data_IF_996182931486
#
_entry.id   IF_996182931486
#
_cell.length_a   1.000
_cell.length_b   1.000
_cell.length_c   1.000
_cell.angle_alpha   90.00
_cell.angle_beta   90.00
_cell.angle_gamma   90.00
#
_symmetry.space_group_name_H-M   'P 1'
#
loop_
_entity.id
_entity.type
_entity.pdbx_description
1 polymer ?
#
# COMPACT_ATOMS: atom_id res chain seq x y z
N UNK A 1 -27.23 2.10 1.37
CA UNK A 1 -27.04 1.64 2.88
C UNK A 1 -25.52 0.81 2.91
N UNK A 2 -24.68 0.06 2.59
CA UNK A 2 -23.30 -0.17 2.94
C UNK A 2 -22.39 0.69 3.30
N UNK A 3 -22.11 2.25 2.57
CA UNK A 3 -21.74 3.35 2.98
C UNK A 3 -21.90 3.48 4.31
N UNK A 4 -23.45 4.00 4.48
CA UNK A 4 -24.02 4.67 6.11
C UNK A 4 -23.94 3.48 6.83
N UNK A 5 -23.41 2.58 6.83
CA UNK A 5 -23.12 1.53 8.19
C UNK A 5 -21.61 1.40 8.50
N UNK A 6 -21.22 1.68 7.26
CA UNK A 6 -19.45 2.35 7.10
C UNK A 6 -18.93 3.39 7.82
N UNK A 7 -19.61 4.79 7.85
CA UNK A 7 -19.41 5.94 8.28
C UNK A 7 -20.62 5.81 9.69
N UNK A 8 -21.20 5.02 10.20
CA UNK A 8 -21.36 5.13 11.48
C UNK A 8 -20.49 4.18 12.32
N UNK A 9 -19.58 2.99 11.53
CA UNK A 9 -18.93 2.32 12.03
C UNK A 9 -17.44 2.74 13.01
N UNK A 10 -17.12 3.68 11.22
CA UNK A 10 -15.78 4.72 11.24
C UNK A 10 -16.17 5.94 12.83
N UNK A 11 -17.71 6.65 12.33
CA UNK A 11 -18.19 7.47 13.85
C UNK A 11 -17.39 6.98 15.23
N UNK A 12 -18.40 5.41 15.09
CA UNK A 12 -17.96 5.01 16.61
C UNK A 12 -16.67 4.21 16.72
N UNK A 13 -15.68 3.96 16.16
CA UNK A 13 -14.10 3.97 16.22
C UNK A 13 -13.45 5.20 16.57
N UNK A 14 -14.16 6.12 16.64
CA UNK A 14 -13.33 7.24 16.95
C UNK A 14 -13.54 7.19 18.45
N UNK A 15 -12.61 7.90 19.58
CA UNK A 15 -12.72 8.00 21.00
C UNK A 15 -12.54 9.26 21.01
N UNK A 16 -11.86 10.18 20.40
CA UNK A 16 -11.81 11.66 20.06
C UNK A 16 -12.17 12.59 19.13
N UNK A 17 -12.88 13.86 18.91
CA UNK A 17 -12.90 14.21 18.17
C UNK A 17 -14.28 13.64 17.29
N UNK A 18 -14.87 12.54 17.17
CA UNK A 18 -15.77 12.04 16.03
C UNK A 18 -16.08 12.95 15.44
N UNK A 19 -17.10 13.83 15.76
CA UNK A 19 -17.99 14.86 14.55
C UNK A 19 -17.28 15.73 14.06
N UNK A 20 -15.67 16.20 14.76
CA UNK A 20 -14.98 16.84 13.89
C UNK A 20 -14.56 16.28 12.46
N UNK A 21 -14.36 15.15 12.93
CA UNK A 21 -13.55 14.31 12.04
C UNK A 21 -14.17 14.03 10.86
N UNK A 22 -15.82 12.89 10.95
CA UNK A 22 -16.62 12.86 10.31
C UNK A 22 -17.14 14.62 9.10
N UNK A 23 -17.18 15.70 9.72
CA UNK A 23 -17.54 16.51 8.89
C UNK A 23 -15.65 17.05 8.14
N UNK A 24 -14.63 17.04 8.04
CA UNK A 24 -13.37 16.91 7.77
C UNK A 24 -13.46 15.91 6.59
N UNK A 25 -13.99 14.61 7.01
CA UNK A 25 -13.81 13.06 5.97
C UNK A 25 -14.72 13.72 4.81
N UNK A 26 -15.81 13.75 5.11
CA UNK A 26 -16.73 14.57 4.07
C UNK A 26 -15.86 15.45 3.50
N UNK A 27 -15.55 16.42 3.63
CA UNK A 27 -14.71 17.99 2.93
C UNK A 27 -14.28 17.08 2.04
N UNK A 28 -12.83 16.10 2.71
CA UNK A 28 -12.01 15.60 1.72
C UNK A 28 -12.77 14.80 0.77
N UNK A 29 -13.42 13.93 0.87
CA UNK A 29 -13.98 12.75 -0.11
C UNK A 29 -14.58 13.82 -1.13
N UNK A 30 -15.12 15.23 -1.20
CA UNK A 30 -15.96 15.98 -2.18
C UNK A 30 -14.90 17.05 -2.80
N UNK A 31 -13.34 17.28 -1.88
CA UNK A 31 -12.65 18.44 -2.21
C UNK A 31 -11.91 17.48 -3.86
N UNK A 32 -12.26 18.19 -4.88
CA UNK A 32 -11.55 18.26 -6.43
C UNK A 32 -9.81 17.93 -6.26
N UNK A 33 -9.38 18.91 -5.33
CA UNK A 33 -8.00 19.10 -5.09
C UNK A 33 -7.82 19.59 -3.76
N UNK A 34 -6.61 19.29 -3.23
CA UNK A 34 -6.30 19.62 -1.41
C UNK A 34 -4.75 19.96 -1.33
N UNK A 35 -4.82 21.55 -1.57
CA UNK A 35 -3.22 22.04 -0.84
C UNK A 35 -2.50 22.04 0.31
N UNK A 36 -3.85 22.06 1.30
CA UNK A 36 -3.85 22.28 2.58
C UNK A 36 -4.75 21.67 3.32
N UNK A 37 -4.51 21.06 4.49
CA UNK A 37 -5.87 20.68 5.36
C UNK A 37 -6.83 21.74 5.65
N UNK A 38 -6.21 23.00 5.82
CA UNK A 38 -7.01 23.74 6.67
C UNK A 38 -8.26 24.60 5.16
N UNK A 39 -7.34 24.45 3.56
CA UNK A 39 -8.69 24.58 2.57
C UNK A 39 -10.30 23.56 2.88
N UNK A 40 -9.37 22.83 3.44
CA UNK A 40 -11.15 21.83 3.79
C UNK A 40 -12.14 22.60 4.41
N UNK A 41 -11.20 23.14 5.06
CA UNK A 41 -12.88 24.73 5.88
C UNK A 41 -13.77 25.28 5.49
N UNK A 42 -13.39 25.45 4.17
CA UNK A 42 -14.40 26.04 3.12
C UNK A 42 -15.27 24.99 2.11
N UNK A 43 -15.06 23.58 2.50
CA UNK A 43 -15.71 22.85 1.56
C UNK A 43 -16.96 22.90 2.28
N UNK A 44 -18.32 22.59 1.73
CA UNK A 44 -19.63 22.63 1.72
C UNK A 44 -19.67 21.56 2.91
N UNK A 45 -19.34 20.35 3.03
CA UNK A 45 -19.59 18.98 4.30
C UNK A 45 -19.27 19.86 5.42
N UNK A 46 -18.18 20.72 5.53
CA UNK A 46 -17.21 20.82 6.65
C UNK A 46 -18.56 22.29 7.33
N UNK A 47 -18.98 22.39 8.67
CA UNK A 47 -19.48 22.86 9.24
C UNK A 47 -18.86 23.65 10.87
N UNK A 48 -17.39 23.52 10.69
CA UNK A 48 -16.84 24.06 12.02
C UNK A 48 -15.77 25.24 11.18
N UNK A 49 -15.22 25.41 12.67
CA UNK A 49 -14.02 26.90 12.46
C UNK A 49 -12.84 26.14 11.80
N UNK A 50 -12.55 26.87 11.20
CA UNK A 50 -10.99 26.38 10.48
C UNK A 50 -9.87 26.28 11.54
N UNK A 51 -9.66 26.29 12.52
CA UNK A 51 -9.08 25.99 13.51
C UNK A 51 -9.57 24.43 13.83
N UNK A 52 -10.37 24.43 14.15
CA UNK A 52 -10.80 23.09 14.18
C UNK A 52 -10.51 21.85 13.84
N UNK A 53 -9.90 22.12 12.40
CA UNK A 53 -9.37 20.90 10.96
C UNK A 53 -8.35 20.86 12.35
N UNK A 54 -6.94 22.08 12.68
CA UNK A 54 -5.89 21.73 12.98
C UNK A 54 -5.76 20.63 14.84
N UNK A 55 -6.98 21.24 15.08
CA UNK A 55 -7.40 20.72 16.51
C UNK A 55 -7.79 19.31 16.44
N UNK A 56 -8.49 18.98 15.11
CA UNK A 56 -8.86 17.47 15.06
C UNK A 56 -7.99 16.48 14.42
N UNK A 57 -7.07 17.43 13.45
CA UNK A 57 -5.72 16.42 13.64
C UNK A 57 -4.55 15.84 14.50
N UNK A 58 -4.68 16.73 15.22
CA UNK A 58 -3.99 16.57 16.21
C UNK A 58 -4.44 15.22 17.25
N UNK A 59 -5.94 15.87 17.79
CA UNK A 59 -6.40 14.96 18.85
C UNK A 59 -7.45 14.24 18.76
N UNK A 60 -7.32 13.94 17.24
CA UNK A 60 -8.30 12.24 16.92
C UNK A 60 -7.58 11.15 17.67
N UNK A 61 -8.86 10.17 17.96
CA UNK A 61 -7.83 9.57 18.50
C UNK A 61 -8.63 8.07 18.23
N UNK A 62 -8.29 7.08 17.20
CA UNK A 62 -9.16 6.03 17.29
C UNK A 62 -8.85 4.21 18.14
N UNK A 63 -10.35 4.15 18.65
CA UNK A 63 -9.94 2.76 18.55
C UNK A 63 -9.34 1.93 17.40
N UNK A 64 -7.92 1.55 17.16
CA UNK A 64 -7.59 0.54 15.94
C UNK A 64 -8.27 -0.29 15.60
N UNK A 65 -8.42 -1.06 16.72
CA UNK A 65 -8.98 -2.69 16.79
C UNK A 65 -10.49 -2.64 15.67
N UNK A 66 -11.27 -1.45 16.00
CA UNK A 66 -12.66 -1.59 15.73
C UNK A 66 -12.53 -0.81 14.35
N UNK A 67 -12.11 0.18 14.58
CA UNK A 67 -11.32 0.33 12.76
C UNK A 67 -11.09 -0.47 11.90
N UNK A 68 -9.60 -1.19 12.29
CA UNK A 68 -9.20 -2.11 10.81
C UNK A 68 -10.20 -3.48 11.05
N UNK A 69 -10.59 -3.75 12.22
CA UNK A 69 -11.99 -4.59 11.65
C UNK A 69 -13.11 -4.26 11.02
N UNK A 70 -13.59 -2.82 11.06
CA UNK A 70 -14.21 -2.49 10.08
C UNK A 70 -14.36 -2.22 8.37
N UNK A 71 -12.52 -2.24 8.37
CA UNK A 71 -11.71 -2.18 6.94
C UNK A 71 -12.37 -3.56 6.26
N UNK A 72 -11.79 -4.76 7.03
CA UNK A 72 -12.15 -6.17 6.76
C UNK A 72 -13.50 -6.13 6.13
N UNK A 73 -14.42 -5.34 7.14
CA UNK A 73 -16.25 -6.27 6.90
C UNK A 73 -16.38 -5.64 6.01
N UNK A 74 -16.29 -3.90 5.75
CA UNK A 74 -17.04 -3.53 4.99
C UNK A 74 -16.20 -3.56 3.64
N UNK A 75 -15.53 -4.60 3.61
CA UNK A 75 -15.08 -5.36 1.73
C UNK A 75 -15.96 -4.97 0.55
N UNK A 76 -16.00 -4.62 -0.26
CA UNK A 76 -16.10 -4.61 -1.77
C UNK A 76 -17.04 -6.20 -2.05
N UNK A 77 -18.23 -6.34 -2.19
CA UNK A 77 -18.71 -7.79 -2.09
C UNK A 77 -18.47 -8.55 -3.27
N UNK A 78 -18.22 -7.18 -4.34
CA UNK A 78 -17.93 -8.11 -5.91
C UNK A 78 -16.87 -7.73 -5.78
N UNK A 79 -15.53 -8.24 -4.81
CA UNK A 79 -14.07 -8.26 -4.80
C UNK A 79 -13.90 -9.54 -5.50
N UNK A 80 -12.92 -9.68 -6.30
CA UNK A 80 -12.54 -10.59 -7.25
C UNK A 80 -11.39 -11.44 -6.40
N UNK A 81 -11.48 -12.75 -6.93
CA UNK A 81 -10.26 -13.72 -6.31
C UNK A 81 -9.63 -14.14 -7.79
N UNK A 82 -8.41 -14.82 -7.68
CA UNK A 82 -7.75 -15.38 -8.60
C UNK A 82 -7.21 -16.59 -7.61
N UNK A 83 -7.64 -17.85 -9.00
CA UNK A 83 -7.39 -19.32 -7.77
C UNK A 83 -8.07 -19.03 -7.05
N UNK A 84 -9.35 -18.28 -6.16
CA UNK A 84 -9.64 -18.37 -5.13
C UNK A 84 -8.62 -17.88 -3.65
N UNK A 85 -7.67 -16.88 -3.91
CA UNK A 85 -7.15 -16.43 -3.28
C UNK A 85 -7.83 -14.86 -3.40
N UNK A 86 -7.80 -14.10 -2.13
CA UNK A 86 -7.86 -12.68 -1.87
C UNK A 86 -6.38 -12.03 -2.62
N UNK A 87 -6.20 -11.21 -3.15
CA UNK A 87 -4.92 -10.22 -3.66
C UNK A 87 -4.86 -9.32 -2.61
N UNK A 88 -3.77 -9.03 -2.11
CA UNK A 88 -3.29 -7.69 -1.69
C UNK A 88 -2.18 -7.06 -2.14
N UNK A 89 -2.03 -6.48 -2.18
CA UNK A 89 -0.68 -5.26 -2.45
C UNK A 89 -0.20 -4.51 -1.31
N UNK A 90 1.23 -4.39 -1.47
CA UNK A 90 2.07 -3.88 -0.63
C UNK A 90 3.14 -3.36 -0.47
N UNK A 91 2.96 -1.94 -0.45
CA UNK A 91 4.06 -0.81 -0.97
C UNK A 91 3.97 0.15 -0.21
N UNK A 92 5.16 1.17 -0.12
CA UNK A 92 5.49 2.08 0.17
C UNK A 92 5.49 3.75 -0.06
N UNK A 93 5.02 4.51 -0.11
CA UNK A 93 5.40 5.79 -0.97
C UNK A 93 5.89 6.95 0.17
N UNK A 94 6.61 7.70 -0.71
CA UNK A 94 7.31 9.16 1.01
C UNK A 94 6.74 10.19 0.53
N UNK A 95 6.49 10.46 1.83
CA UNK A 95 6.06 11.92 2.15
C UNK A 95 7.05 12.57 2.89
N UNK A 96 7.55 13.44 1.44
CA UNK A 96 8.87 14.67 1.39
C UNK A 96 8.32 15.44 2.47
N UNK A 97 9.52 16.24 3.45
CA UNK A 97 9.40 17.54 4.14
C UNK A 97 10.84 17.65 4.75
N UNK A 98 11.64 18.46 3.53
CA UNK A 98 12.54 18.75 3.22
C UNK A 98 13.13 19.61 4.72
N UNK A 99 12.49 20.78 4.29
CA UNK A 99 12.36 22.25 5.32
C UNK A 99 11.15 21.89 6.91
N UNK A 100 11.39 20.52 7.08
CA UNK A 100 10.31 20.48 8.21
C UNK A 100 11.50 19.70 9.63
N UNK A 101 12.28 20.71 9.66
CA UNK A 101 13.10 20.69 11.15
C UNK A 101 12.82 20.34 12.31
N UNK A 102 11.38 20.56 12.66
CA UNK A 102 10.93 20.45 14.21
C UNK A 102 9.90 19.06 13.70
N UNK A 103 10.12 18.20 12.84
CA UNK A 103 9.36 16.54 12.44
C UNK A 103 10.79 16.19 12.70
N UNK A 104 10.32 15.23 14.09
CA UNK A 104 10.93 14.10 14.85
C UNK A 104 10.76 13.21 13.70
N UNK A 105 11.90 11.97 13.54
CA UNK A 105 11.91 10.80 12.71
C UNK A 105 12.48 10.77 11.37
N UNK A 106 12.44 11.99 11.06
CA UNK A 106 12.69 12.45 9.22
C UNK A 106 13.76 11.91 9.21
N UNK A 107 14.21 11.09 8.32
CA UNK A 107 15.19 10.06 7.63
C UNK A 107 15.32 10.59 6.24
N UNK A 108 16.52 10.05 5.86
CA UNK A 108 16.69 10.38 4.21
C UNK A 108 15.38 9.04 3.36
N UNK A 109 14.74 9.90 2.21
CA UNK A 109 13.87 8.68 0.94
C UNK A 109 14.86 8.46 0.03
N UNK A 110 14.61 7.41 -0.75
CA UNK A 110 15.11 7.16 -1.90
C UNK A 110 14.92 8.28 -3.15
N UNK A 111 16.44 8.51 -3.48
CA UNK A 111 15.96 9.08 -4.73
C UNK A 111 16.62 8.30 -6.36
N UNK A 112 15.78 9.04 -7.37
CA UNK A 112 16.78 8.33 -8.45
C UNK A 112 18.01 8.66 -8.30
N UNK A 113 19.10 8.07 -9.07
CA UNK A 113 20.08 8.79 -9.16
C UNK A 113 21.00 9.88 -9.25
N UNK A 114 21.41 10.42 -9.36
CA UNK A 114 21.63 11.88 -9.66
C UNK A 114 21.13 12.89 -8.95
N UNK A 115 19.60 12.28 -8.13
CA UNK A 115 19.05 13.18 -7.96
C UNK A 115 19.02 13.40 -6.17
N UNK A 116 19.15 14.65 -5.92
CA UNK A 116 19.47 15.47 -4.57
C UNK A 116 18.99 14.35 -3.49
N UNK A 117 19.23 14.48 -1.98
CA UNK A 117 18.95 13.44 -1.13
C UNK A 117 17.51 13.97 -0.58
N UNK A 118 16.10 13.42 -0.38
CA UNK A 118 15.26 13.85 -0.10
C UNK A 118 14.70 13.65 0.97
N UNK A 119 14.30 14.01 1.99
CA UNK A 119 14.57 14.01 3.37
C UNK A 119 12.43 13.92 3.86
N UNK A 120 12.12 13.33 4.89
CA UNK A 120 10.56 13.10 4.99
C UNK A 120 10.27 11.72 5.73
N UNK A 121 9.18 11.56 5.45
CA UNK A 121 9.08 10.18 6.42
C UNK A 121 8.48 9.38 5.16
N UNK A 122 8.52 8.02 5.50
CA UNK A 122 7.57 6.81 4.54
C UNK A 122 6.27 6.61 4.88
N UNK A 123 5.52 5.90 4.56
CA UNK A 123 4.20 5.07 4.59
C UNK A 123 4.43 4.23 3.90
N UNK A 124 3.71 2.99 4.99
CA UNK A 124 3.47 1.28 4.02
C UNK A 124 2.09 1.41 4.41
N UNK A 125 1.49 0.80 2.94
CA UNK A 125 -0.08 0.42 2.89
C UNK A 125 -0.05 -0.78 2.81
N UNK A 126 -1.01 -1.51 3.20
CA UNK A 126 -1.63 -2.75 2.87
C UNK A 126 -2.98 -2.48 2.24
N UNK A 127 -3.25 -2.90 0.76
CA UNK A 127 -4.49 -3.02 0.21
C UNK A 127 -4.63 -3.84 -0.49
N UNK A 128 -6.47 -4.50 -0.15
CA UNK A 128 -6.84 -5.37 -1.24
C UNK A 128 -7.37 -5.21 -2.82
N UNK A 129 -7.12 -5.37 -3.37
CA UNK A 129 -7.00 -5.35 -4.67
C UNK A 129 -8.45 -5.80 -5.14
N UNK A 130 -9.66 -5.05 -5.37
CA UNK A 130 -10.75 -5.37 -5.88
C UNK A 130 -10.88 -5.87 -6.73
N UNK A 131 -11.25 -5.44 -7.66
CA UNK A 131 -11.71 -5.96 -9.33
C UNK A 131 -10.56 -5.79 -10.28
N UNK A 132 -10.18 -6.61 -11.01
CA UNK A 132 -8.94 -6.53 -12.67
C UNK A 132 -9.86 -5.62 -13.31
N UNK A 133 -8.71 -4.95 -13.43
CA UNK A 133 -8.63 -3.77 -14.82
C UNK A 133 -9.08 -2.41 -14.42
N UNK A 134 -9.37 -2.67 -13.06
CA UNK A 134 -9.98 -1.24 -12.40
C UNK A 134 -8.86 -0.94 -11.85
N UNK A 135 -8.83 0.68 -11.36
CA UNK A 135 -7.82 1.45 -10.47
C UNK A 135 -7.95 1.35 -9.23
N UNK A 136 -9.44 0.57 -8.64
CA UNK A 136 -10.21 0.38 -7.11
C UNK A 136 -9.13 -0.58 -6.77
N UNK A 137 -9.01 -0.09 -5.40
CA UNK A 137 -7.94 -0.72 -4.33
C UNK A 137 -9.10 -0.56 -2.87
N UNK A 138 -8.88 -1.78 -1.82
CA UNK A 138 -9.50 -1.44 -0.82
C UNK A 138 -8.46 -1.24 0.30
N UNK A 139 -7.69 -0.12 1.06
CA UNK A 139 -6.68 -0.58 1.90
C UNK A 139 -7.12 -0.48 3.30
N UNK A 140 -6.53 -1.24 3.51
CA UNK A 140 -6.61 -2.19 4.82
C UNK A 140 -5.65 -1.77 6.38
N UNK A 141 -4.80 -1.80 5.59
CA UNK A 141 -3.96 -0.66 6.80
C UNK A 141 -2.87 0.33 6.09
N UNK A 142 -2.73 1.19 6.97
CA UNK A 142 -1.76 2.16 6.78
C UNK A 142 -1.01 2.73 7.93
N UNK A 143 0.63 2.43 7.67
CA UNK A 143 1.57 2.94 9.38
C UNK A 143 3.15 3.41 8.51
N UNK A 144 3.71 4.24 9.55
CA UNK A 144 4.58 5.16 8.95
C UNK A 144 5.86 4.03 9.34
N UNK A 145 6.66 4.09 8.49
CA UNK A 145 7.76 3.16 8.54
C UNK A 145 8.94 3.86 9.37
N UNK A 146 9.18 3.85 10.86
CA UNK A 146 10.23 4.19 11.78
C UNK A 146 11.12 4.36 11.27
N UNK A 147 12.50 5.35 11.12
CA UNK A 147 13.70 5.62 10.21
C UNK A 147 14.37 4.20 11.11
N UNK A 148 14.37 3.42 12.00
CA UNK A 148 14.78 2.33 12.49
C UNK A 148 14.38 1.34 11.70
N UNK A 149 13.32 1.08 11.29
CA UNK A 149 12.54 -0.34 10.36
C UNK A 149 12.93 -0.18 9.22
N UNK A 150 13.18 -1.09 8.43
CA UNK A 150 13.28 -1.70 7.09
C UNK A 150 11.77 -1.64 6.42
N UNK A 151 11.44 -1.02 5.37
CA UNK A 151 10.36 -1.07 4.36
C UNK A 151 9.78 -2.48 4.97
N UNK A 152 10.59 -3.72 4.50
CA UNK A 152 10.57 -5.04 4.51
C UNK A 152 10.01 -5.51 6.05
N UNK A 153 10.89 -4.88 6.79
CA UNK A 153 10.21 -5.32 8.42
C UNK A 153 8.77 -4.73 8.56
N UNK A 154 8.51 -3.37 8.29
CA UNK A 154 7.21 -2.40 8.71
C UNK A 154 6.22 -3.12 7.71
N UNK A 155 6.36 -3.92 6.60
CA UNK A 155 5.21 -4.86 5.74
C UNK A 155 4.93 -6.14 6.08
N UNK A 156 6.37 -6.54 6.70
CA UNK A 156 6.21 -7.92 7.76
C UNK A 156 5.50 -7.69 8.64
N UNK A 157 5.27 -7.11 9.76
CA UNK A 157 4.06 -6.70 10.60
C UNK A 157 2.79 -6.62 10.26
N UNK A 158 2.74 -5.59 8.83
CA UNK A 158 1.26 -5.65 8.71
C UNK A 158 0.58 -6.46 8.30
N UNK A 159 1.74 -8.12 7.16
CA UNK A 159 1.21 -9.08 6.40
C UNK A 159 0.74 -10.21 7.90
N UNK A 160 1.19 -9.79 9.25
CA UNK A 160 1.34 -10.92 9.97
C UNK A 160 0.03 -10.40 10.96
N UNK A 161 -0.34 -8.80 11.38
CA UNK A 161 -2.17 -8.63 11.11
C UNK A 161 -3.08 -8.91 10.29
N UNK A 162 -2.59 -8.67 9.00
CA UNK A 162 -3.62 -9.17 8.05
C UNK A 162 -3.83 -10.79 8.31
N UNK A 163 -3.05 -11.33 8.79
CA UNK A 163 -3.00 -12.80 8.57
C UNK A 163 -3.98 -13.06 9.83
N UNK A 164 -3.63 -12.79 11.07
CA UNK A 164 -4.49 -12.67 12.40
C UNK A 164 -6.18 -11.81 12.03
N UNK A 165 -5.96 -10.95 11.38
CA UNK A 165 -7.26 -10.41 11.10
C UNK A 165 -7.91 -11.54 10.09
N UNK A 166 -7.90 -11.57 9.08
CA UNK A 166 -8.35 -12.49 7.89
C UNK A 166 -7.89 -14.01 8.16
N UNK A 167 -8.72 -14.69 8.10
CA UNK A 167 -8.17 -16.08 7.89
C UNK A 167 -8.23 -17.15 6.77
N UNK A 168 -9.44 -16.19 5.63
CA UNK A 168 -9.24 -16.65 4.40
C UNK A 168 -7.88 -17.14 3.46
N UNK A 169 -7.73 -17.92 2.63
CA UNK A 169 -6.68 -17.91 1.46
C UNK A 169 -6.31 -16.73 0.91
N UNK A 170 -5.50 -16.29 0.92
CA UNK A 170 -4.60 -14.99 0.42
C UNK A 170 -3.26 -14.61 0.04
N UNK A 171 -3.01 -14.46 -1.43
CA UNK A 171 -1.36 -13.75 -2.07
C UNK A 171 -1.15 -12.42 -1.31
N UNK A 172 0.08 -11.96 -0.67
CA UNK A 172 0.62 -10.83 -0.53
C UNK A 172 1.36 -10.47 -1.53
N UNK A 173 1.07 -9.36 -2.78
CA UNK A 173 2.22 -9.06 -3.68
C UNK A 173 2.67 -7.80 -3.99
N UNK A 174 3.93 -7.83 -3.69
CA UNK A 174 4.87 -6.78 -3.60
C UNK A 174 6.05 -6.36 -4.51
N UNK A 175 6.91 -5.41 -4.36
CA UNK A 175 7.73 -4.83 -5.36
C UNK A 175 9.59 -4.98 -4.59
N UNK A 176 10.40 -5.62 -5.43
CA UNK A 176 11.79 -6.13 -5.36
C UNK A 176 12.59 -5.49 -4.11
N UNK A 177 11.76 -4.46 -3.90
CA UNK A 177 12.42 -4.11 -2.12
C UNK A 177 12.10 -5.16 -0.82
N UNK A 178 10.82 -5.66 -1.09
CA UNK A 178 10.65 -6.62 -0.80
C UNK A 178 10.69 -8.35 -0.38
N UNK A 179 11.91 -8.79 -1.69
CA UNK A 179 12.50 -9.67 -2.05
C UNK A 179 13.81 -10.01 -1.09
N UNK A 180 13.57 -10.17 -0.19
CA UNK A 180 14.95 -10.28 1.10
C UNK A 180 14.22 -10.93 2.15
N UNK A 181 15.13 -11.46 2.64
CA UNK A 181 14.84 -12.80 4.15
C UNK A 181 14.32 -12.03 5.27
N UNK A 182 14.03 -10.95 5.40
CA UNK A 182 13.56 -10.31 6.28
C UNK A 182 11.81 -10.22 6.07
N UNK A 183 11.54 -9.94 5.28
CA UNK A 183 10.08 -10.04 4.63
C UNK A 183 9.55 -11.68 4.48
N UNK A 184 10.65 -12.10 3.85
CA UNK A 184 10.00 -13.33 3.43
C UNK A 184 9.87 -14.25 4.94
N UNK A 185 10.95 -14.53 5.49
CA UNK A 185 10.72 -15.20 7.12
C UNK A 185 9.61 -14.96 7.57
N UNK A 186 8.38 -13.64 7.39
CA UNK A 186 7.38 -13.88 8.16
C UNK A 186 6.40 -14.78 7.47
N UNK A 187 6.13 -15.15 6.21
CA UNK A 187 5.62 -16.57 5.69
C UNK A 187 5.81 -17.96 6.13
N UNK A 188 6.84 -17.98 6.87
CA UNK A 188 7.43 -19.64 7.69
C UNK A 188 6.20 -20.45 8.42
N UNK A 189 5.59 -18.70 8.81
CA UNK A 189 4.22 -19.31 10.26
C UNK A 189 2.97 -19.21 9.79
N UNK A 190 2.70 -18.41 8.73
CA UNK A 190 1.79 -18.31 7.74
C UNK A 190 0.96 -19.32 6.86
N UNK A 191 0.09 -19.70 7.53
CA UNK A 191 -0.63 -20.91 7.01
C UNK A 191 -1.93 -20.69 5.57
N UNK A 192 -2.43 -19.30 5.45
CA UNK A 192 -2.89 -19.18 4.89
C UNK A 192 -3.02 -18.08 3.52
N UNK A 193 -1.34 -17.16 3.79
CA UNK A 193 -0.92 -16.53 3.33
C UNK A 193 0.02 -16.69 3.14
N UNK A 194 0.81 -15.82 1.69
CA UNK A 194 1.53 -16.53 0.46
C UNK A 194 2.02 -15.21 -0.22
N UNK A 195 3.27 -14.80 -0.26
CA UNK A 195 3.98 -14.12 -1.03
C UNK A 195 4.25 -14.54 -2.34
N UNK A 196 3.97 -13.25 -3.12
CA UNK A 196 4.25 -13.01 -4.60
C UNK A 196 5.04 -11.85 -4.74
N UNK A 197 6.72 -12.37 -4.65
CA UNK A 197 7.70 -10.88 -5.15
C UNK A 197 8.00 -10.95 -6.12
N UNK A 198 7.81 -9.62 -6.86
CA UNK A 198 9.49 -9.25 -7.84
C UNK A 198 10.35 -9.41 -7.12
N UNK A 199 11.64 -10.14 -7.84
CA UNK A 199 13.27 -10.55 -8.14
C UNK A 199 13.38 -9.67 -8.65
N UNK A 200 14.78 -9.13 -8.56
CA UNK A 200 15.92 -8.27 -9.11
C UNK A 200 16.53 -9.23 -10.01
N UNK A 201 17.05 -9.36 -10.89
CA UNK A 201 17.41 -10.49 -12.26
C UNK A 201 19.32 -10.43 -11.77
N UNK A 202 19.62 -9.84 -10.37
CA UNK A 202 21.56 -10.33 -10.25
C UNK A 202 20.92 -11.36 -8.61
N UNK A 203 19.74 -11.47 -8.43
CA UNK A 203 19.60 -12.61 -7.63
C UNK A 203 19.67 -14.15 -7.53
N UNK A 204 20.57 -14.53 -6.26
CA UNK A 204 20.48 -16.24 -6.34
C UNK A 204 19.96 -16.63 -5.58
N UNK A 205 19.50 -17.74 -6.07
CA UNK A 205 18.64 -19.01 -5.48
C UNK A 205 19.55 -20.33 -4.93
N UNK A 206 19.08 -20.75 -4.36
CA UNK A 206 19.35 -22.36 -4.33
C UNK A 206 18.47 -23.68 -3.71
N UNK A 207 19.08 -24.70 -4.63
CA UNK A 207 17.92 -25.66 -4.58
C UNK A 207 18.15 -26.80 -3.28
N UNK A 208 17.06 -27.04 -3.30
CA UNK A 208 17.06 -28.43 -2.07
C UNK A 208 18.53 -29.17 -1.55
N UNK A 209 19.25 -29.20 -0.60
CA UNK A 209 20.31 -30.24 -0.43
C UNK A 209 19.86 -31.61 -0.70
N UNK A 210 21.30 -32.14 -1.31
CA UNK A 210 21.39 -33.56 -1.12
C UNK A 210 21.31 -34.10 0.49
N UNK A 211 20.35 -35.36 0.33
CA UNK A 211 20.21 -35.58 1.53
C UNK A 211 21.98 -36.13 2.35
N UNK A 212 21.87 -36.09 3.34
CA UNK A 212 23.48 -36.62 4.14
C UNK A 212 23.64 -37.74 4.18
N UNK A 213 24.59 -38.40 3.42
CA UNK A 213 24.99 -39.77 3.22
C UNK A 213 25.02 -40.62 5.12
N UNK A 214 24.00 -41.45 5.20
CA UNK A 214 24.32 -42.22 6.39
C UNK A 214 25.91 -42.66 6.70
N UNK A 215 26.29 -42.22 7.77
CA UNK A 215 27.80 -42.90 8.59
C UNK A 215 28.62 -41.47 8.28
N UNK A 216 28.39 -40.61 7.50
CA UNK A 216 29.47 -39.09 7.13
C UNK A 216 29.64 -38.78 7.85
N UNK A 217 30.87 -37.88 8.53
CA UNK A 217 31.04 -36.93 9.48
C UNK A 217 30.42 -35.89 8.90
N UNK A 218 30.52 -34.71 9.47
CA UNK A 218 30.00 -33.34 9.36
C UNK A 218 28.70 -32.74 9.05
N UNK A 219 28.57 -31.77 9.42
CA UNK A 219 26.74 -31.17 9.48
C UNK A 219 26.35 -31.46 8.06
N UNK A 220 24.97 -31.47 7.91
CA UNK A 220 24.29 -31.95 6.85
C UNK A 220 24.29 -30.15 5.82
N UNK A 221 24.54 -30.46 4.57
CA UNK A 221 24.32 -29.18 3.67
C UNK A 221 22.60 -28.91 3.64
N UNK A 222 23.18 -27.44 3.86
CA UNK A 222 21.90 -26.45 3.84
C UNK A 222 21.23 -25.72 2.96
N UNK A 223 21.77 -26.17 1.89
CA UNK A 223 21.82 -25.70 -0.13
C UNK A 223 22.38 -27.08 -0.30
N UNK A 224 21.54 -26.82 -1.39
CA UNK A 224 21.96 -27.26 -3.12
C UNK A 224 22.94 -25.97 -4.26
N UNK A 225 22.42 -26.73 -5.00
CA UNK A 225 23.23 -26.41 -6.38
C UNK A 225 22.65 -24.59 -6.22
N UNK A 226 23.72 -23.77 -6.44
CA UNK A 226 22.67 -22.56 -6.75
C UNK A 226 22.37 -22.31 -8.57
N UNK A 227 21.53 -21.11 -8.38
CA UNK A 227 20.20 -20.75 -9.40
C UNK A 227 20.69 -19.50 -9.53
N UNK A 228 21.17 -18.81 -10.47
CA UNK A 228 21.26 -17.58 -10.85
C UNK A 228 20.10 -16.88 -11.62
N UNK A 229 19.64 -16.01 -11.21
CA UNK A 229 18.38 -15.57 -12.22
C UNK A 229 18.62 -15.22 -13.99
N UNK A 230 19.95 -14.51 -13.24
CA UNK A 230 20.57 -13.76 -14.82
C UNK A 230 20.66 -15.30 -16.35
N UNK A 231 21.38 -16.08 -15.20
CA UNK A 231 21.90 -17.72 -16.36
C UNK A 231 21.07 -19.01 -15.70
N UNK A 232 20.13 -18.96 -15.63
CA UNK A 232 19.31 -20.18 -14.90
C UNK A 232 19.97 -21.24 -15.45
N UNK A 233 20.52 -22.40 -14.65
CA UNK A 233 21.49 -23.01 -14.56
C UNK A 233 20.70 -25.04 -14.71
N UNK A 234 19.17 -24.76 -14.99
CA UNK A 234 18.51 -25.98 -15.16
C UNK A 234 17.69 -25.39 -16.32
N UNK A 235 16.93 -26.68 -16.70
CA UNK A 235 15.80 -26.29 -17.66
C UNK A 235 14.11 -26.11 -16.51
N UNK A 236 13.29 -25.74 -16.76
CA UNK A 236 11.88 -24.90 -16.30
C UNK A 236 11.71 -26.48 -15.91
N UNK A 237 10.51 -26.52 -14.88
CA UNK A 237 9.99 -27.56 -14.37
C UNK A 237 8.65 -27.77 -14.57
N UNK A 238 8.73 -26.20 -15.04
CA UNK A 238 6.89 -26.07 -16.40
C UNK A 238 6.92 -24.63 -17.16
N UNK A 239 6.32 -25.04 -17.96
CA UNK A 239 6.46 -24.22 -19.14
C UNK A 239 4.95 -23.26 -19.41
N UNK A 240 4.50 -22.60 -19.45
CA UNK A 240 2.92 -22.06 -19.97
C UNK A 240 3.03 -20.55 -21.13
N UNK A 241 2.31 -20.79 -22.04
CA UNK A 241 2.37 -20.02 -23.07
C UNK A 241 0.97 -19.16 -22.96
N UNK A 242 0.14 -18.25 -22.40
CA UNK A 242 -0.88 -17.46 -22.47
C UNK A 242 -0.76 -16.15 -23.27
N UNK A 243 -2.13 -15.86 -24.04
CA UNK A 243 -2.25 -14.26 -24.19
C UNK A 243 -2.92 -13.16 -23.17
N UNK A 244 -2.79 -12.36 -22.83
CA UNK A 244 -2.88 -11.24 -22.49
C UNK A 244 -3.57 -9.82 -23.46
N UNK A 245 -4.51 -10.07 -23.70
CA UNK A 245 -5.54 -9.00 -24.50
C UNK A 245 -4.23 -9.84 -26.18
N UNK A 246 -3.42 -8.23 -27.22
CA UNK A 246 -2.69 -9.30 -28.28
C UNK A 246 -1.22 -10.09 -27.62
N UNK A 247 -0.85 -9.78 -26.66
CA UNK A 247 0.44 -9.96 -25.99
C UNK A 247 0.52 -11.28 -25.63
N UNK A 248 1.65 -12.16 -26.09
CA UNK A 248 1.71 -13.26 -26.11
C UNK A 248 2.75 -13.50 -24.69
N UNK A 249 2.52 -14.07 -23.61
CA UNK A 249 3.31 -14.37 -22.53
C UNK A 249 3.84 -15.70 -22.13
N UNK A 250 5.00 -15.55 -21.90
CA UNK A 250 5.88 -16.86 -22.01
C UNK A 250 6.08 -16.75 -20.44
N UNK A 251 5.71 -17.92 -19.92
CA UNK A 251 5.82 -18.46 -18.26
C UNK A 251 6.57 -19.27 -18.07
N UNK A 252 7.85 -19.01 -17.60
CA UNK A 252 8.69 -20.72 -16.64
C UNK A 252 8.81 -20.59 -15.34
N UNK A 253 8.77 -21.91 -14.70
CA UNK A 253 8.74 -22.27 -13.24
C UNK A 253 9.70 -22.88 -13.07
N UNK A 254 10.79 -22.57 -11.62
CA UNK A 254 11.60 -23.45 -11.12
C UNK A 254 10.95 -23.93 -9.73
N UNK A 255 10.45 -25.13 -9.18
CA UNK A 255 10.29 -25.35 -7.98
C UNK A 255 11.80 -25.48 -7.24
N UNK A 256 11.04 -25.34 -6.08
CA UNK A 256 11.86 -26.33 -4.70
C UNK A 256 13.49 -25.32 -4.61
N UNK A 257 13.10 -24.11 -4.69
CA UNK A 257 14.02 -22.77 -4.47
C UNK A 257 14.01 -21.96 -3.48
N UNK A 258 14.81 -21.74 -2.67
CA UNK A 258 15.37 -20.97 -1.54
C UNK A 258 16.31 -19.84 -1.89
N UNK A 259 16.09 -19.01 -0.56
CA UNK A 259 17.20 -17.79 -0.80
C UNK A 259 18.12 -18.46 -0.01
N UNK A 260 19.51 -18.08 0.31
CA UNK A 260 20.42 -18.80 1.52
C UNK A 260 20.22 -18.26 2.99
N UNK A 261 19.94 -17.40 2.95
CA UNK A 261 19.65 -16.59 4.29
C UNK A 261 17.87 -17.48 5.42
N UNK A 262 17.89 -17.99 3.86
CA UNK A 262 16.18 -18.62 4.38
C UNK A 262 15.86 -20.07 3.68
N UNK A 263 16.70 -20.72 4.41
CA UNK A 263 16.74 -22.17 3.59
C UNK A 263 15.19 -22.78 3.68
N UNK A 264 14.81 -22.93 5.00
CA UNK A 264 13.11 -23.29 5.62
C UNK A 264 12.23 -22.60 4.68
N UNK A 265 12.29 -21.85 3.90
CA UNK A 265 11.31 -21.16 3.01
C UNK A 265 11.24 -21.58 1.37
N UNK A 266 11.16 -22.75 0.99
CA UNK A 266 10.80 -23.18 -0.28
C UNK A 266 10.00 -22.89 -1.31
N UNK A 267 9.73 -22.19 -2.64
CA UNK A 267 9.28 -21.83 -3.23
C UNK A 267 9.77 -21.81 -4.87
N UNK A 268 8.77 -21.33 -5.63
CA UNK A 268 8.87 -21.35 -7.30
C UNK A 268 9.21 -19.65 -7.29
N UNK A 269 10.51 -20.17 -8.10
CA UNK A 269 10.42 -19.19 -9.23
C UNK A 269 10.02 -18.88 -10.39
N UNK A 270 9.36 -17.89 -10.87
CA UNK A 270 9.27 -17.30 -12.14
C UNK A 270 10.06 -16.68 -13.04
N UNK A 271 9.54 -16.81 -14.42
CA UNK A 271 10.48 -16.20 -15.43
C UNK A 271 9.15 -16.06 -16.32
N UNK A 272 8.96 -14.37 -16.49
CA UNK A 272 7.78 -14.19 -17.56
C UNK A 272 8.55 -13.10 -18.35
N UNK A 273 7.53 -13.46 -19.72
CA UNK A 273 8.75 -12.70 -20.99
C UNK A 273 7.38 -12.85 -21.64
N UNK A 274 6.92 -10.90 -22.23
CA UNK A 274 6.19 -10.83 -22.67
C UNK A 274 6.79 -10.08 -24.20
N UNK A 275 5.85 -10.89 -24.99
CA UNK A 275 5.74 -10.82 -26.72
C UNK A 275 4.85 -9.62 -26.88
N UNK A 276 5.79 -8.84 -28.19
CA UNK A 276 4.56 -8.01 -28.92
C UNK A 276 3.89 -9.11 -30.01
N UNK A 277 2.90 -9.10 -30.96
CA UNK A 277 2.47 -9.16 -31.94
C UNK A 277 3.67 -9.78 -33.40
N UNK A 278 4.41 -9.46 -33.36
CA UNK A 278 5.89 -9.69 -33.64
C UNK A 278 6.56 -10.85 -33.83
N UNK A 279 6.49 -11.25 -32.01
CA UNK A 279 7.26 -12.41 -31.23
C UNK A 279 8.29 -11.92 -31.17
N UNK A 280 8.59 -9.91 -31.12
CA UNK A 280 9.70 -9.46 -30.49
C UNK A 280 9.86 -9.47 -28.66
N UNK A 281 10.55 -9.46 -27.92
CA UNK A 281 10.12 -8.96 -26.60
C UNK A 281 9.69 -7.86 -26.46
N UNK A 282 8.82 -7.34 -25.62
CA UNK A 282 8.24 -6.25 -25.56
C UNK A 282 9.35 -5.57 -24.24
N UNK A 283 10.30 -6.16 -23.30
CA UNK A 283 11.13 -5.25 -22.37
C UNK A 283 12.15 -5.98 -22.91
N UNK A 284 13.56 -5.41 -22.66
CA UNK A 284 14.88 -5.99 -22.58
C UNK A 284 15.40 -6.89 -21.61
N UNK A 285 14.36 -6.83 -20.46
CA UNK A 285 14.81 -8.11 -19.42
C UNK A 285 13.04 -8.65 -19.01
N UNK A 286 13.44 -9.91 -18.61
CA UNK A 286 12.32 -10.79 -18.20
C UNK A 286 11.69 -10.18 -16.80
N UNK A 287 10.78 -10.19 -16.59
CA UNK A 287 10.12 -9.93 -15.17
C UNK A 287 10.54 -11.72 -14.30
N UNK A 288 11.24 -11.33 -12.89
CA UNK A 288 11.29 -12.48 -12.25
C UNK A 288 9.77 -12.74 -10.79
N UNK A 289 9.68 -13.40 -10.53
CA UNK A 289 8.70 -13.31 -9.38
C UNK A 289 9.60 -14.93 -8.09
N UNK A 290 9.05 -14.60 -6.95
CA UNK A 290 9.16 -15.51 -6.16
C UNK A 290 7.83 -15.81 -5.56
N UNK A 291 7.21 -16.87 -5.14
CA UNK A 291 6.14 -17.14 -5.15
C UNK A 291 6.40 -18.77 -3.88
N UNK A 292 5.72 -18.25 -2.51
CA UNK A 292 5.55 -19.26 -1.28
C UNK A 292 4.46 -20.09 -1.46
N UNK A 293 3.91 -19.88 -1.93
CA UNK A 293 2.22 -20.92 -2.07
C UNK A 293 2.51 -22.41 -3.38
N UNK A 294 1.18 -23.35 -3.31
CA UNK A 294 1.42 -24.87 -3.91
C UNK A 294 1.97 -23.96 -5.32
N UNK A 295 3.14 -25.43 -5.37
CA UNK A 295 3.37 -25.15 -7.02
C UNK A 295 2.23 -25.54 -8.07
N UNK A 296 1.17 -26.06 -7.56
CA UNK A 296 0.22 -26.25 -8.62
C UNK A 296 -0.48 -25.33 -9.14
N UNK A 297 -0.44 -24.24 -8.22
CA UNK A 297 -1.01 -22.94 -8.44
C UNK A 297 -0.76 -22.43 -10.32
N UNK A 298 -1.87 -22.16 -10.83
CA UNK A 298 -1.54 -21.90 -12.30
C UNK A 298 -0.72 -20.38 -12.69
N UNK A 299 0.56 -20.61 -13.71
CA UNK A 299 1.13 -19.58 -14.01
C UNK A 299 0.74 -18.36 -14.29
N UNK A 300 -0.17 -18.47 -14.76
CA UNK A 300 -0.76 -17.65 -15.47
C UNK A 300 -2.01 -16.69 -14.60
N UNK A 301 -2.26 -17.38 -13.65
CA UNK A 301 -2.63 -16.54 -12.38
C UNK A 301 -1.87 -15.99 -11.60
N UNK A 302 -1.21 -16.60 -11.41
CA UNK A 302 0.23 -15.83 -10.42
C UNK A 302 0.77 -14.50 -11.53
N UNK A 303 0.81 -14.05 -12.63
CA UNK A 303 0.99 -13.47 -13.67
C UNK A 303 -0.05 -12.08 -13.36
N UNK A 304 -0.95 -12.89 -13.75
CA UNK A 304 -2.54 -11.86 -13.48
C UNK A 304 -2.47 -11.23 -12.13
N UNK A 305 -2.34 -11.91 -10.70
CA UNK A 305 -1.79 -11.26 -9.59
C UNK A 305 -0.69 -10.35 -9.71
N UNK A 306 0.25 -10.74 -9.70
CA UNK A 306 1.38 -9.30 -10.06
C UNK A 306 0.95 -8.55 -10.87
N UNK A 307 0.78 -8.68 -11.73
CA UNK A 307 -0.11 -7.61 -12.81
C UNK A 307 -0.82 -6.78 -12.20
N UNK A 308 -1.93 -7.18 -11.08
CA UNK A 308 -2.40 -6.36 -10.92
C UNK A 308 -2.14 -5.69 -9.70
N UNK A 309 -0.72 -5.64 -9.09
CA UNK A 309 -0.62 -4.94 -8.04
C UNK A 309 -0.16 -3.57 -8.67
N UNK A 310 -0.02 -3.62 -10.37
CA UNK A 310 -0.14 -1.62 -10.49
C UNK A 310 -1.90 -0.65 -10.00
N UNK A 311 -2.35 -1.47 -9.57
CA UNK A 311 -3.50 -0.42 -9.30
C UNK A 311 -3.21 0.27 -8.00
N UNK A 312 -2.02 -0.44 -7.04
CA UNK A 312 -1.40 0.46 -5.95
C UNK A 312 -1.50 2.44 -6.18
N UNK A 313 -0.37 1.92 -7.66
CA UNK A 313 0.04 2.95 -7.89
C UNK A 313 -0.67 4.37 -8.27
N UNK A 314 -2.14 3.35 -8.97
CA UNK A 314 -3.17 4.59 -9.28
C UNK A 314 -3.30 5.11 -7.61
N UNK A 315 -3.76 4.17 -6.80
CA UNK A 315 -4.30 4.50 -5.23
C UNK A 315 -3.50 6.00 -5.26
N UNK A 316 -1.99 5.80 -4.81
CA UNK A 316 -1.36 6.71 -4.83
C UNK A 316 -1.23 7.87 -5.46
N UNK A 317 -1.09 7.41 -6.71
CA UNK A 317 -1.87 8.92 -7.52
C UNK A 317 -2.56 10.00 -7.11
N UNK A 318 -4.10 8.76 -7.26
CA UNK A 318 -5.08 9.47 -7.22
C UNK A 318 -5.01 10.18 -5.43
N UNK A 319 -4.76 9.87 -4.66
CA UNK A 319 -4.43 9.96 -2.96
C UNK A 319 -3.41 11.28 -3.20
N UNK A 320 -2.16 11.62 -4.28
CA UNK A 320 -1.60 12.61 -3.85
C UNK A 320 -2.17 13.38 -4.56
N UNK A 321 -3.32 13.41 -5.72
CA UNK A 321 -3.63 14.46 -6.87
C UNK A 321 -4.63 14.81 -6.05
N UNK A 322 -5.64 14.37 -5.75
CA UNK A 322 -6.87 14.43 -5.30
C UNK A 322 -7.01 14.92 -4.00
N UNK A 323 -6.51 13.55 -2.83
CA UNK A 323 -7.16 13.84 -1.55
C UNK A 323 -5.21 14.26 -1.06
N UNK A 324 -4.80 15.27 -1.76
CA UNK A 324 -3.75 15.94 -1.01
C UNK A 324 -2.96 15.41 -0.37
N UNK A 325 -2.48 13.62 -0.10
CA UNK A 325 -1.57 13.07 0.70
C UNK A 325 -0.27 13.99 0.86
N UNK A 326 -0.02 14.49 0.76
CA UNK A 326 0.94 15.52 1.31
C UNK A 326 0.72 16.76 1.31
N UNK A 327 -0.09 17.20 1.34
CA UNK A 327 -0.67 18.29 1.56
C UNK A 327 -0.45 18.87 3.11
N UNK A 328 -0.70 18.06 4.44
CA UNK A 328 -0.62 17.96 5.37
C UNK A 328 1.13 18.26 5.94
N UNK A 329 1.71 19.71 6.43
CA UNK A 329 2.84 20.29 6.46
C UNK A 329 2.76 20.12 8.22
N UNK A 330 1.93 19.63 9.16
CA UNK A 330 2.40 19.50 10.54
C UNK A 330 3.94 19.06 10.23
N UNK A 331 4.27 19.22 11.54
CA UNK A 331 5.43 18.77 12.07
C UNK A 331 5.36 17.52 13.70
N UNK A 332 4.36 17.40 14.04
CA UNK A 332 3.15 16.69 14.90
C UNK A 332 3.07 15.20 14.13
N UNK A 333 3.24 14.38 14.97
CA UNK A 333 3.97 12.85 14.34
C UNK A 333 2.15 12.46 14.07
N UNK A 334 1.19 12.52 15.52
CA UNK A 334 -0.14 12.41 15.23
C UNK A 334 -0.91 13.21 14.20
N UNK A 335 -0.66 14.34 14.05
CA UNK A 335 -1.35 15.02 12.88
C UNK A 335 -1.14 14.37 11.89
N UNK A 336 0.24 14.12 11.54
CA UNK A 336 0.75 13.57 10.01
C UNK A 336 -0.06 11.92 9.86
N UNK A 337 0.14 11.24 10.72
CA UNK A 337 -0.17 9.98 11.34
C UNK A 337 -2.09 9.77 10.63
N UNK A 338 -2.61 11.16 11.72
CA UNK A 338 -4.11 10.87 11.35
C UNK A 338 -4.16 11.23 10.10
N UNK A 339 -3.72 12.07 9.15
CA UNK A 339 -3.80 12.72 7.46
C UNK A 339 -3.89 11.30 6.93
N UNK A 340 -2.73 10.39 7.02
CA UNK A 340 -2.68 9.29 6.29
C UNK A 340 -4.47 8.82 6.34
N UNK A 341 -4.57 8.10 7.49
CA UNK A 341 -6.08 7.55 8.16
C UNK A 341 -6.95 8.85 7.30
N UNK A 342 -6.98 9.87 7.39
CA UNK A 342 -7.77 10.61 6.52
C UNK A 342 -8.08 10.31 5.10
N UNK A 343 -7.29 10.46 4.45
CA UNK A 343 -6.81 10.03 3.02
C UNK A 343 -7.52 8.47 2.85
N UNK A 344 -6.96 7.45 3.82
CA UNK A 344 -7.57 6.12 3.76
C UNK A 344 -8.95 5.76 3.66
N UNK A 345 -9.27 6.96 4.66
CA UNK A 345 -11.08 6.55 4.68
C UNK A 345 -11.80 7.84 3.99
N UNK A 346 -11.35 8.68 3.50
CA UNK A 346 -11.86 9.46 2.16
C UNK A 346 -12.13 8.40 0.93
N UNK A 347 -10.75 8.17 0.65
CA UNK A 347 -10.95 6.93 -0.23
C UNK A 347 -11.92 5.58 -0.09
N UNK A 348 -12.44 5.15 0.83
CA UNK A 348 -12.81 4.12 1.00
C UNK A 348 -14.43 4.43 1.07
N UNK A 349 -14.76 5.65 1.10
CA UNK A 349 -16.02 6.54 0.75
C UNK A 349 -16.47 6.40 -0.27
N UNK A 350 -15.21 6.98 -0.87
CA UNK A 350 -15.33 6.79 -2.39
C UNK A 350 -15.99 5.54 -3.90
N UNK A 351 -15.41 4.21 -2.50
CA UNK A 351 -14.82 3.10 -2.95
C UNK A 351 -16.09 2.52 -2.43
N UNK A 352 -16.61 2.75 -1.40
CA UNK A 352 -18.39 2.34 -1.41
C UNK A 352 -19.87 2.90 -2.09
N UNK A 353 -19.37 3.69 -2.59
CA UNK A 353 -19.92 4.87 -3.46
C UNK A 353 -19.74 5.10 -4.69
N UNK A 354 -19.15 4.09 -5.58
CA UNK A 354 -18.85 3.91 -7.11
C UNK A 354 -20.06 3.38 -7.79
N UNK A 355 -20.57 2.45 -7.07
CA UNK A 355 -21.72 1.87 -7.60
C UNK A 355 -22.93 2.80 -7.10
N UNK A 356 -23.07 3.48 -6.41
CA UNK A 356 -24.07 4.42 -6.34
C UNK A 356 -24.70 5.57 -6.68
N UNK A 357 -23.45 6.05 -7.05
CA UNK A 357 -23.80 7.33 -8.07
C UNK A 357 -23.13 7.36 -9.44
N UNK A 358 -23.77 8.46 -10.49
CA UNK A 358 -23.64 8.29 -11.92
C UNK A 358 -22.88 9.09 -12.05
N UNK A 359 -22.28 9.08 -13.47
CA UNK A 359 -21.30 9.90 -13.98
C UNK A 359 -21.49 11.44 -14.04
N UNK A 360 -21.11 12.23 -13.01
CA UNK A 360 -21.17 13.53 -13.69
C UNK A 360 -20.26 13.98 -14.76
N UNK A 361 -21.05 14.04 -16.16
CA UNK A 361 -20.40 14.33 -17.19
C UNK A 361 -20.11 15.81 -16.97
N UNK A 362 -18.72 16.44 -17.69
CA UNK A 362 -18.35 17.82 -17.76
C UNK A 362 -19.32 18.47 -19.09
N UNK A 363 -19.78 19.65 -19.14
CA UNK A 363 -20.36 20.51 -20.31
C UNK A 363 -19.58 19.85 -21.52
N UNK A 364 -18.52 19.91 -21.54
CA UNK A 364 -17.80 19.64 -22.52
C UNK A 364 -17.13 18.33 -23.05
N UNK A 365 -17.96 17.51 -22.68
CA UNK A 365 -17.49 15.95 -23.45
C UNK A 365 -18.74 15.65 -24.20
N UNK A 366 -18.30 15.25 -25.34
CA UNK A 366 -19.22 15.18 -26.57
C UNK A 366 -20.30 14.01 -25.71
N UNK A 367 -21.65 14.41 -26.55
CA UNK A 367 -22.83 14.41 -26.51
C UNK A 367 -22.92 12.84 -27.34
N UNK A 368 -23.24 11.38 -26.67
CA UNK A 368 -23.07 10.18 -27.37
C UNK A 368 -21.71 9.19 -27.27
N UNK A 369 -20.69 9.75 -26.54
CA UNK A 369 -19.91 8.43 -26.33
C UNK A 369 -20.55 7.61 -25.14
N UNK A 370 -20.98 7.07 -25.29
CA UNK A 370 -21.96 5.92 -23.90
C UNK A 370 -20.58 5.17 -24.30
N UNK A 371 -19.41 4.65 -23.38
CA UNK A 371 -18.83 3.59 -23.24
C UNK A 371 -20.02 2.84 -22.28
N UNK A 372 -20.22 2.05 -22.26
CA UNK A 372 -21.08 0.95 -21.69
C UNK A 372 -20.61 0.88 -20.67
N UNK A 373 -20.85 0.26 -19.60
CA UNK A 373 -20.10 -0.29 -18.49
C UNK A 373 -18.90 -0.66 -17.92
N UNK A 374 -18.07 0.55 -18.08
CA UNK A 374 -16.76 0.51 -17.28
C UNK A 374 -17.09 1.30 -16.07
N UNK A 375 -16.59 0.64 -15.23
CA UNK A 375 -16.85 0.91 -13.15
C UNK A 375 -16.18 2.55 -13.71
N UNK A 376 -16.87 3.28 -12.69
CA UNK A 376 -16.64 4.74 -12.87
C UNK A 376 -14.62 4.65 -12.05
N UNK A 377 -14.02 5.41 -12.94
CA UNK A 377 -12.71 5.38 -11.88
C UNK A 377 -12.82 6.60 -10.67
N UNK A 378 -12.23 6.17 -9.19
CA UNK A 378 -12.57 7.36 -8.19
C UNK A 378 -12.51 8.82 -8.75
N UNK A 379 -11.69 9.46 -9.10
CA UNK A 379 -11.99 10.89 -10.08
C UNK A 379 -13.69 11.02 -10.49
N UNK A 380 -13.98 10.04 -11.08
CA UNK A 380 -15.74 10.66 -11.87
C UNK A 380 -16.33 10.27 -10.49
N UNK A 381 -16.02 9.43 -9.28
CA UNK A 381 -17.11 9.61 -8.21
C UNK A 381 -16.82 10.61 -7.22
N UNK A 382 -15.73 11.17 -7.49
CA UNK A 382 -15.19 12.38 -6.64
C UNK A 382 -15.87 13.50 -7.31
N UNK A 383 -16.46 13.61 -7.91
CA UNK A 383 -16.80 14.98 -8.86
C UNK A 383 -18.58 14.38 -8.57
N UNK A 384 -19.00 13.03 -8.25
CA UNK A 384 -20.41 13.74 -7.80
C UNK A 384 -20.50 12.68 -5.86
N UNK A 385 -19.75 12.98 -5.46
CA UNK A 385 -20.04 12.92 -3.79
C UNK A 385 -20.45 13.38 -3.04
N UNK A 386 -20.39 14.98 -3.37
CA UNK A 386 -21.27 15.95 -2.87
C UNK A 386 -22.76 15.75 -2.61
N UNK A 387 -23.50 15.68 -4.48
CA UNK A 387 -24.60 15.23 -3.98
C UNK A 387 -25.46 14.12 -3.52
N UNK A 388 -24.63 13.11 -3.71
CA UNK A 388 -24.42 11.36 -2.49
C UNK A 388 -24.43 11.69 -1.33
N UNK A 389 -23.94 12.46 -0.77
CA UNK A 389 -23.47 12.68 0.50
C UNK A 389 -24.46 13.69 1.33
N UNK A 390 -24.95 14.84 0.79
CA UNK A 390 -26.13 15.90 1.53
C UNK A 390 -27.18 15.01 1.53
N UNK A 391 -27.84 13.90 0.52
CA UNK A 391 -28.90 13.54 0.56
C UNK A 391 -28.43 11.90 1.53
N UNK A 392 -27.70 11.66 2.07
CA UNK A 392 -26.88 10.21 3.04
C UNK A 392 -26.90 11.17 4.36
N UNK A 393 -26.65 11.74 4.54
CA UNK A 393 -26.69 12.83 5.85
C UNK A 393 -25.25 12.42 6.58
N UNK A 394 -25.33 12.71 8.03
CA UNK A 394 -23.93 12.61 8.31
C UNK A 394 -24.33 11.79 10.39
N UNK A 395 -23.17 11.14 10.20
CA UNK A 395 -24.00 10.43 11.81
C UNK A 395 -23.11 11.51 12.94
N UNK A 396 -22.59 12.52 12.16
CA UNK A 396 -21.96 13.65 13.43
C UNK A 396 -22.67 15.03 13.74
N UNK A 397 -22.79 14.78 15.27
CA UNK A 397 -23.54 15.99 15.87
C UNK A 397 -23.57 17.29 15.16
N UNK A 398 -24.37 18.07 15.20
CA UNK A 398 -24.83 19.75 14.78
C UNK A 398 -23.78 20.64 15.92
N UNK A 399 -23.24 21.23 15.12
CA UNK A 399 -22.37 22.56 15.96
C UNK A 399 -22.86 22.86 17.04
N UNK A 400 -22.62 23.11 18.11
CA UNK A 400 -22.96 24.27 18.93
C UNK A 400 -22.52 25.59 18.94
N UNK A 401 -23.31 26.47 19.32
CA UNK A 401 -22.73 27.87 19.23
C UNK A 401 -21.60 28.48 20.29
N UNK A 402 -20.44 28.63 19.69
CA UNK A 402 -19.68 28.89 20.67
C UNK A 402 -19.45 30.05 21.15
N UNK A 403 -19.28 30.86 22.18
CA UNK A 403 -19.09 31.84 22.80
C UNK A 403 -17.59 32.79 22.01
N UNK A 404 -16.80 33.76 22.38
CA UNK A 404 -15.70 34.21 21.85
C UNK A 404 -14.92 33.70 22.91
N UNK A 405 -13.97 33.04 22.40
CA UNK A 405 -12.67 32.50 23.03
C UNK A 405 -11.67 33.37 24.08
N UNK A 406 -11.19 33.66 25.08
CA UNK A 406 -10.73 34.29 25.83
C UNK A 406 -9.53 35.01 24.77
N UNK A 407 -9.24 34.34 23.63
CA UNK A 407 -8.05 34.72 23.43
C UNK A 407 -6.60 34.17 24.18
N UNK A 408 -5.47 34.75 23.27
CA UNK A 408 -3.97 34.26 24.37
C UNK A 408 -3.90 35.40 24.94
N UNK A 409 -3.25 34.92 26.49
CA UNK A 409 -3.27 35.96 27.34
C UNK A 409 -2.08 37.43 26.65
N UNK A 410 -2.16 38.33 27.44
CA UNK A 410 -0.86 39.47 26.88
C UNK A 410 0.26 39.09 27.39
N UNK A 411 1.17 39.17 26.36
CA UNK A 411 2.82 38.75 26.67
C UNK A 411 3.13 37.01 26.53
N UNK A 412 1.93 36.04 26.07
CA UNK A 412 2.37 34.82 25.59
C UNK A 412 2.92 34.42 24.51
N UNK A 413 4.46 33.67 25.11
CA UNK A 413 5.26 33.17 23.55
C UNK A 413 4.89 31.94 23.77
N UNK A 414 4.98 31.64 22.38
CA UNK A 414 4.72 29.94 22.55
C UNK A 414 6.82 29.69 22.66
N UNK A 415 6.48 28.20 23.27
CA UNK A 415 7.73 27.87 23.49
C UNK A 415 8.18 27.06 22.47
N UNK A 416 9.80 27.32 22.33
CA UNK A 416 10.59 27.04 21.22
C UNK A 416 10.52 25.39 21.02
N UNK A 417 10.15 25.25 19.60
CA UNK A 417 10.36 23.72 19.36
C UNK A 417 11.60 23.15 19.89
N UNK A 418 12.08 21.98 20.10
CA UNK A 418 12.89 21.43 19.39
C UNK A 418 13.37 20.96 18.34
N UNK A 419 14.53 20.93 17.85
CA UNK A 419 14.72 20.86 16.46
C UNK A 419 15.22 18.95 16.79
N UNK A 420 14.89 18.33 15.37
CA UNK A 420 16.05 17.22 15.26
C UNK A 420 16.63 16.68 14.10
N UNK A 421 17.81 16.16 14.25
CA UNK A 421 18.69 16.05 12.98
C UNK A 421 18.07 14.89 12.32
N UNK A 422 18.41 15.01 10.87
CA UNK A 422 18.04 13.65 10.02
C UNK A 422 18.68 13.20 10.74
N UNK A 423 17.86 11.71 10.60
CA UNK A 423 18.20 10.12 11.07
C UNK A 423 18.86 9.48 9.85
N UNK A 424 20.33 9.18 9.65
CA UNK A 424 20.79 8.82 8.96
C UNK A 424 21.32 7.32 9.17
N UNK A 425 20.91 6.16 7.99
CA UNK A 425 20.69 4.64 8.54
C UNK A 425 22.55 4.95 8.52
N UNK A 426 23.31 3.78 9.77
CA UNK A 426 24.34 3.61 9.25
C UNK A 426 24.64 2.78 7.96
N UNK A 427 25.70 3.48 7.60
CA UNK A 427 26.35 2.42 6.85
C UNK A 427 27.10 1.14 7.33
N UNK A 428 25.98 -0.10 6.49
CA UNK A 428 27.06 -1.37 6.98
C UNK A 428 28.44 -1.74 6.51
N UNK A 429 29.11 -1.79 7.82
CA UNK A 429 30.72 -2.09 7.82
C UNK A 429 31.06 -2.40 6.13
N UNK A 430 31.78 -2.15 5.12
CA UNK A 430 32.10 -2.80 3.96
C UNK A 430 33.22 -3.84 4.75
N UNK A 431 32.49 -5.04 4.44
CA UNK A 431 33.98 -6.28 4.80
C UNK A 431 34.58 -6.12 3.58
N UNK A 432 35.70 -5.70 3.82
CA UNK A 432 36.96 -5.67 2.95
C UNK A 432 37.20 -7.25 3.29
N UNK A 433 37.02 -7.94 2.08
CA UNK A 433 37.98 -9.47 2.14
C UNK A 433 39.35 -8.96 2.61
N UNK A 434 39.85 -8.95 3.63
CA UNK A 434 41.59 -9.13 3.32
C UNK A 434 41.90 -10.39 2.96
N UNK A 435 42.64 -9.96 1.71
CA UNK A 435 43.59 -10.30 0.76
C UNK A 435 44.56 -10.88 1.31
N UNK A 436 44.54 -12.52 2.06
CA UNK A 436 46.28 -12.73 2.66
C UNK A 436 46.60 -13.29 0.83
N UNK A 437 47.55 -12.38 0.83
CA UNK A 437 49.00 -12.90 -0.15
C UNK A 437 49.30 -14.54 -0.04
#
# INVERSE_FOLDING_TARGET
MLLQQFRQTVYQSLIKRADAFLDLLDALTVAGHVNSPVALSEETPYRRKFSSVFDTLRQAEFDFDELLSALYEFQPPDSEKIAGYEVYGLDTTPNERPEAETLEDRGSLKTQKDEPVRYGHKYSWLVRLVNWGTSWVAPVDVGRVATGLSDSQAGGVQVQELDRRNRKPKVVVSDSLYANHLFLAVFLTLKNTFALVRLRNNMVFFGCPRPHPKGKRGAPAKHGPKFKLSVPSRTPDRTETFLLGEQTVILQAWHGLHLKKLAGLVGTVLRIEFLRPDGTPRYQRPMWLFWTGPDTTPLADLCRMYLWRFAIEHFFRFCKQHLGLNANQSTDLVSTGNWMWWCTLAYWQLLLMRDEVKASRPAWYPAGTQTETKALAPGQVQRSALGYLVRLGTPAKNTRPAGKGKGRSKGYHPPVRTRYPVVKKAKKPHNRAVSTA
#
